data_IF_897716296502
#
_entry.id   IF_897716296502
#
_cell.length_a   1.000
_cell.length_b   1.000
_cell.length_c   1.000
_cell.angle_alpha   90.00
_cell.angle_beta   90.00
_cell.angle_gamma   90.00
#
_symmetry.space_group_name_H-M   'P 1'
#
loop_
_entity.id
_entity.type
_entity.pdbx_description
1 polymer ?
#
# COMPACT_ATOMS: atom_id res chain seq x y z
N UNK A 1 3.59 -8.90 6.02
CA UNK A 1 3.39 -8.48 7.49
C UNK A 1 2.68 -7.35 7.92
N UNK A 2 2.89 -5.90 6.85
CA UNK A 2 2.61 -4.81 7.45
C UNK A 2 0.89 -4.79 6.22
N UNK A 3 0.58 -5.56 5.44
CA UNK A 3 -0.49 -5.67 4.54
C UNK A 3 -1.28 -6.70 5.32
N UNK A 4 -1.04 -7.55 6.08
CA UNK A 4 -1.97 -8.25 6.98
C UNK A 4 -2.25 -7.22 8.06
N UNK A 5 -1.57 -6.73 8.70
CA UNK A 5 -2.08 -5.85 9.68
C UNK A 5 -2.74 -4.89 9.77
N UNK A 6 -2.43 -4.83 8.43
CA UNK A 6 -4.15 -3.68 7.51
C UNK A 6 -5.16 -4.40 7.23
N UNK A 7 -5.21 -5.35 6.96
CA UNK A 7 -6.24 -6.21 6.69
C UNK A 7 -6.91 -6.58 8.01
N UNK A 8 -6.34 -6.83 8.27
CA UNK A 8 -6.65 -7.48 10.39
C UNK A 8 -7.77 -5.72 10.79
N UNK A 9 -6.78 -5.20 10.54
CA UNK A 9 -7.42 -3.93 11.11
C UNK A 9 -8.59 -3.70 10.48
N UNK A 10 -9.06 -3.56 9.27
CA UNK A 10 -10.02 -3.30 8.44
C UNK A 10 -11.18 -4.58 8.50
N UNK A 11 -10.33 -6.02 8.87
CA UNK A 11 -12.14 -6.59 9.61
C UNK A 11 -12.09 -6.37 10.84
N UNK A 12 -11.46 -5.79 11.90
CA UNK A 12 -11.24 -5.09 12.93
C UNK A 12 -12.83 -3.85 13.01
N UNK A 13 -12.61 -3.29 12.21
CA UNK A 13 -13.58 -2.66 11.60
C UNK A 13 -15.07 -2.59 11.26
N UNK A 14 -14.89 -3.34 10.19
CA UNK A 14 -15.90 -3.90 10.25
C UNK A 14 -16.97 -4.59 11.10
N UNK A 15 -15.75 -5.85 11.80
CA UNK A 15 -16.81 -6.34 12.74
C UNK A 15 -17.58 -5.24 13.89
N UNK A 16 -16.87 -4.39 14.25
CA UNK A 16 -17.24 -2.81 14.87
C UNK A 16 -18.54 -1.98 14.23
N UNK A 17 -18.67 -2.05 12.50
CA UNK A 17 -19.68 -1.58 11.91
C UNK A 17 -20.58 -2.11 12.64
N UNK A 18 -20.64 -3.66 12.27
CA UNK A 18 -21.60 -4.48 11.89
C UNK A 18 -22.40 -4.56 13.27
N UNK A 19 -21.94 -4.67 14.83
CA UNK A 19 -22.11 -4.18 16.28
C UNK A 19 -22.79 -3.36 16.51
N UNK A 20 -22.55 -2.07 15.60
CA UNK A 20 -23.08 -0.90 16.36
C UNK A 20 -23.48 -0.21 14.91
N UNK A 21 -24.42 -1.13 13.82
CA UNK A 21 -24.70 -0.68 12.76
C UNK A 21 -25.65 0.30 13.09
N UNK A 22 -26.88 0.31 14.16
CA UNK A 22 -27.96 0.94 14.10
C UNK A 22 -27.75 1.65 15.52
N UNK A 23 -26.83 1.99 16.14
CA UNK A 23 -26.44 2.90 17.46
C UNK A 23 -26.27 4.08 17.09
N UNK A 24 -27.26 5.19 17.56
CA UNK A 24 -27.39 6.90 16.47
C UNK A 24 -25.87 7.72 17.03
N UNK A 25 -25.78 8.28 15.75
CA UNK A 25 -24.66 9.25 16.64
C UNK A 25 -24.47 10.27 15.41
N UNK A 26 -24.69 11.77 15.88
CA UNK A 26 -24.69 12.85 15.10
C UNK A 26 -23.83 12.54 13.92
N UNK A 27 -23.66 12.84 12.79
CA UNK A 27 -22.18 13.44 11.70
C UNK A 27 -22.26 14.84 12.00
N UNK A 28 -21.29 15.25 11.78
CA UNK A 28 -20.27 16.04 11.82
C UNK A 28 -19.97 16.84 10.44
N UNK A 29 -20.07 17.87 10.28
CA UNK A 29 -19.57 18.86 9.46
C UNK A 29 -19.19 20.15 9.73
N UNK A 30 -17.78 20.26 9.22
CA UNK A 30 -16.94 21.99 10.10
C UNK A 30 -16.74 21.20 11.59
N UNK A 31 -16.71 20.47 12.29
CA UNK A 31 -17.05 20.21 13.84
C UNK A 31 -18.44 20.46 14.37
N UNK A 32 -19.63 20.77 13.58
CA UNK A 32 -20.90 20.82 13.79
C UNK A 32 -21.84 19.60 13.80
N UNK A 33 -22.76 19.79 14.37
CA UNK A 33 -24.02 18.32 14.04
C UNK A 33 -24.28 19.08 12.78
N UNK A 34 -24.73 17.75 12.38
CA UNK A 34 -25.51 18.14 10.96
C UNK A 34 -26.20 16.72 10.90
N UNK A 35 -26.60 15.40 9.73
CA UNK A 35 -27.41 14.60 9.65
C UNK A 35 -27.06 13.61 11.22
N UNK A 36 -28.79 13.23 11.43
CA UNK A 36 -28.33 11.88 11.87
C UNK A 36 -27.37 10.99 11.25
N UNK A 37 -26.58 10.00 12.08
CA UNK A 37 -25.46 8.98 11.28
C UNK A 37 -25.65 7.69 12.10
N UNK A 38 -24.98 6.94 12.37
CA UNK A 38 -24.80 5.58 13.41
C UNK A 38 -23.13 5.52 13.23
N UNK A 39 -22.75 4.70 14.42
CA UNK A 39 -21.53 4.56 15.16
C UNK A 39 -21.17 3.52 13.86
N UNK A 40 -21.88 2.66 13.18
CA UNK A 40 -22.00 1.69 12.09
C UNK A 40 -21.00 2.55 11.01
N UNK A 41 -21.79 3.61 10.55
CA UNK A 41 -21.25 4.25 9.33
C UNK A 41 -19.98 4.97 9.47
N UNK A 42 -19.60 5.60 10.61
CA UNK A 42 -18.26 5.83 11.25
C UNK A 42 -17.50 4.84 10.87
N UNK A 43 -17.93 4.05 12.03
CA UNK A 43 -16.92 2.87 11.67
C UNK A 43 -16.42 1.84 10.36
N UNK A 44 -17.49 1.67 9.22
CA UNK A 44 -17.54 1.47 8.25
C UNK A 44 -16.75 2.37 7.06
N UNK A 45 -16.70 3.68 7.58
CA UNK A 45 -16.16 4.74 6.90
C UNK A 45 -13.99 4.37 6.80
N UNK A 46 -14.02 3.84 8.02
CA UNK A 46 -12.74 3.46 7.95
C UNK A 46 -12.21 2.55 7.56
N UNK A 47 -13.15 1.42 7.59
CA UNK A 47 -12.80 0.33 6.90
C UNK A 47 -12.57 0.38 5.46
N UNK A 48 -13.49 1.38 4.28
CA UNK A 48 -13.48 1.45 3.23
C UNK A 48 -11.99 2.38 3.21
N UNK A 49 -11.49 3.29 3.73
CA UNK A 49 -10.79 4.01 3.60
C UNK A 49 -9.14 3.23 3.39
N UNK A 50 -9.09 2.29 5.20
CA UNK A 50 -8.08 1.09 4.93
C UNK A 50 -7.99 0.34 3.97
N UNK A 51 -9.14 -0.39 3.35
CA UNK A 51 -9.16 -1.44 1.69
C UNK A 51 -8.46 -0.46 0.96
N UNK A 52 -8.89 0.91 0.50
CA UNK A 52 -8.31 1.80 -0.84
C UNK A 52 -6.72 1.46 0.01
N UNK A 53 -6.34 1.95 0.96
CA UNK A 53 -4.96 1.69 1.56
C UNK A 53 -4.08 0.72 1.02
N UNK A 54 -4.58 -0.55 0.76
CA UNK A 54 -4.13 -1.98 0.66
C UNK A 54 -3.96 -1.64 -1.02
N UNK A 55 -4.61 -0.76 -1.86
CA UNK A 55 -4.89 -1.38 -3.25
C UNK A 55 -3.69 -0.29 -3.63
N UNK A 56 -2.65 1.05 -2.98
CA UNK A 56 -1.79 1.59 -2.92
C UNK A 56 -0.89 1.02 -2.32
N UNK A 57 -0.90 0.04 -1.13
CA UNK A 57 0.29 -0.41 -1.00
C UNK A 57 0.60 -1.73 -1.68
N UNK A 58 -0.47 -2.75 -2.48
CA UNK A 58 0.07 -3.52 -3.13
C UNK A 58 0.71 -2.93 -4.72
N UNK A 59 -0.05 -1.50 -5.40
CA UNK A 59 0.74 -0.85 -6.34
C UNK A 59 2.00 -0.43 -5.90
N UNK A 60 2.86 -0.12 -4.49
CA UNK A 60 3.56 0.14 -4.90
C UNK A 60 4.47 -1.28 -4.35
N UNK A 61 4.08 -2.19 -4.05
CA UNK A 61 5.21 -3.52 -3.91
C UNK A 61 5.18 -4.15 -5.38
N UNK A 62 4.35 -3.87 -6.34
CA UNK A 62 4.26 -4.01 -7.69
C UNK A 62 5.15 -3.33 -8.14
N UNK A 63 5.85 -2.27 -8.05
CA UNK A 63 6.42 -1.17 -8.39
C UNK A 63 8.04 -1.66 -8.27
N UNK A 64 8.18 -2.18 -6.80
CA UNK A 64 9.67 -2.79 -6.34
C UNK A 64 9.72 -4.12 -6.30
N UNK A 65 8.48 -4.79 -7.04
CA UNK A 65 9.27 -6.20 -7.38
C UNK A 65 9.63 -6.89 -8.38
N UNK A 66 10.93 -5.68 -8.45
CA UNK A 66 11.38 -5.93 -10.20
C UNK A 66 12.96 -6.43 -9.63
N UNK A 67 13.59 -6.87 -10.11
CA UNK A 67 15.07 -7.20 -10.15
C UNK A 67 16.35 -6.31 -11.00
N UNK A 68 16.82 -5.54 -10.35
CA UNK A 68 17.90 -4.40 -10.34
C UNK A 68 19.33 -5.67 -11.26
N UNK A 69 19.71 -6.72 -10.77
CA UNK A 69 20.75 -7.68 -10.53
C UNK A 69 20.96 -7.39 -12.05
N UNK A 70 22.21 -7.24 -12.40
CA UNK A 70 23.31 -7.52 -13.68
C UNK A 70 23.38 -6.20 -14.24
N UNK A 71 22.21 -5.20 -13.95
CA UNK A 71 23.06 -4.04 -14.23
C UNK A 71 24.03 -2.90 -14.13
N UNK A 72 25.28 -3.70 -13.43
CA UNK A 72 26.58 -3.25 -12.94
C UNK A 72 26.51 -2.00 -12.94
N UNK A 73 27.69 -0.98 -13.25
CA UNK A 73 27.60 0.60 -13.09
C UNK A 73 26.92 0.88 -14.21
N UNK A 74 25.16 0.61 -14.09
CA UNK A 74 24.74 0.80 -15.16
C UNK A 74 24.30 0.52 -16.89
N UNK A 75 25.58 -0.26 -16.94
CA UNK A 75 26.11 -0.71 -18.31
C UNK A 75 25.97 -2.14 -18.44
N UNK A 76 25.25 -2.83 -17.91
CA UNK A 76 25.34 -4.02 -17.41
C UNK A 76 26.88 -4.93 -16.57
N UNK A 77 26.80 -6.39 -17.18
CA UNK A 77 28.12 -6.38 -16.68
C UNK A 77 28.72 -7.62 -17.74
N UNK A 78 30.19 -7.94 -17.60
CA UNK A 78 30.79 -8.55 -18.58
C UNK A 78 30.65 -10.30 -18.24
N UNK A 79 29.91 -10.76 -17.37
CA UNK A 79 29.58 -12.37 -17.00
C UNK A 79 28.17 -12.55 -18.00
N UNK A 80 28.12 -13.68 -18.11
CA UNK A 80 27.21 -14.05 -18.91
C UNK A 80 25.95 -14.62 -17.79
N UNK A 81 25.14 -14.01 -17.07
CA UNK A 81 24.46 -13.95 -16.24
C UNK A 81 23.22 -14.28 -16.26
N UNK A 82 22.50 -15.04 -16.22
CA UNK A 82 20.86 -15.14 -16.91
C UNK A 82 19.99 -14.80 -15.73
N UNK A 83 19.96 -13.16 -15.89
CA UNK A 83 19.17 -12.46 -15.61
C UNK A 83 17.70 -12.66 -14.66
N UNK A 84 17.07 -13.27 -15.51
CA UNK A 84 15.89 -14.21 -15.42
C UNK A 84 15.66 -15.33 -14.24
N UNK A 85 16.95 -15.88 -14.54
CA UNK A 85 17.18 -16.96 -13.77
C UNK A 85 17.39 -16.73 -12.23
N UNK A 86 18.40 -15.52 -12.35
CA UNK A 86 18.67 -15.11 -10.95
C UNK A 86 17.40 -14.08 -10.12
N UNK A 87 16.67 -13.51 -11.02
CA UNK A 87 15.03 -13.11 -10.70
C UNK A 87 14.66 -13.89 -10.11
N UNK A 88 14.20 -15.62 -10.66
CA UNK A 88 13.49 -16.11 -9.99
C UNK A 88 14.04 -16.71 -8.96
N UNK A 89 15.16 -16.99 -8.50
CA UNK A 89 15.73 -17.31 -7.57
C UNK A 89 16.11 -16.33 -6.31
N UNK A 90 15.61 -15.38 -6.87
CA UNK A 90 15.41 -13.92 -5.83
C UNK A 90 14.32 -14.06 -5.44
N UNK A 91 12.89 -14.53 -6.03
CA UNK A 91 11.91 -14.44 -5.42
C UNK A 91 10.96 -13.33 -6.24
N UNK A 92 11.58 -12.18 -7.37
CA UNK A 92 11.16 -11.09 -7.95
C UNK A 92 10.01 -11.34 -8.76
N UNK A 93 9.19 -10.50 -9.45
CA UNK A 93 8.14 -11.07 -10.20
C UNK A 93 8.87 -10.75 -11.51
N UNK A 94 9.73 -9.57 -11.96
CA UNK A 94 10.11 -9.76 -13.43
C UNK A 94 11.84 -8.94 -12.93
N UNK A 95 12.25 -8.83 -14.46
CA UNK A 95 13.33 -7.91 -14.25
C UNK A 95 13.13 -6.87 -15.02
N UNK A 96 14.42 -5.78 -14.27
CA UNK A 96 14.01 -4.81 -14.64
C UNK A 96 14.95 -4.59 -16.45
N UNK A 97 14.33 -4.40 -17.45
CA UNK A 97 15.08 -4.81 -18.81
C UNK A 97 16.35 -3.87 -19.23
N UNK A 98 16.14 -2.50 -18.63
CA UNK A 98 17.17 -1.42 -18.94
C UNK A 98 18.02 -1.29 -17.89
N UNK A 99 19.56 -1.61 -18.14
CA UNK A 99 20.44 -1.37 -17.34
C UNK A 99 20.44 0.15 -16.57
N UNK A 100 20.11 1.03 -17.51
CA UNK A 100 20.12 2.92 -17.26
C UNK A 100 18.69 3.08 -16.30
N UNK A 101 18.09 2.00 -16.78
CA UNK A 101 16.33 2.38 -15.93
C UNK A 101 16.47 2.08 -14.42
N UNK A 102 17.37 0.24 -14.15
CA UNK A 102 17.75 0.19 -12.90
C UNK A 102 18.20 1.07 -12.11
N UNK A 103 19.04 1.82 -12.36
CA UNK A 103 19.40 3.11 -11.32
C UNK A 103 18.96 4.68 -11.21
N UNK A 104 17.88 4.96 -11.89
CA UNK A 104 17.44 5.77 -12.06
C UNK A 104 15.87 5.54 -11.27
N UNK A 105 15.36 4.35 -11.52
CA UNK A 105 14.06 4.00 -10.95
C UNK A 105 14.22 3.85 -9.31
N UNK A 106 15.05 3.44 -8.74
CA UNK A 106 15.57 3.42 -6.94
C UNK A 106 14.55 4.28 -6.35
N UNK A 107 14.83 6.02 -7.04
CA UNK A 107 13.99 7.33 -6.45
C UNK A 107 13.00 7.37 -6.26
N UNK A 108 12.41 6.99 -7.60
CA UNK A 108 11.25 6.75 -8.01
C UNK A 108 10.25 5.79 -6.55
N UNK A 109 10.82 4.82 -7.11
CA UNK A 109 10.29 3.42 -5.88
C UNK A 109 10.09 3.61 -4.79
N UNK A 110 11.63 3.94 -4.49
CA UNK A 110 11.30 5.32 -3.07
C UNK A 110 10.22 5.87 -2.37
N UNK A 111 10.15 6.57 -3.27
CA UNK A 111 8.64 7.94 -3.19
C UNK A 111 7.68 7.24 -3.40
N UNK A 112 7.22 6.44 -3.99
CA UNK A 112 6.17 5.54 -4.45
C UNK A 112 5.77 4.49 -3.11
N UNK A 113 6.96 3.70 -2.78
CA UNK A 113 6.63 3.68 -1.18
C UNK A 113 6.57 4.02 0.35
N UNK A 114 6.79 5.70 0.00
CA UNK A 114 6.82 6.10 1.25
C UNK A 114 5.25 6.82 1.23
N UNK A 115 4.60 7.35 -0.11
CA UNK A 115 3.35 7.85 -0.41
C UNK A 115 2.42 6.66 0.14
N UNK A 116 2.46 5.21 -0.54
CA UNK A 116 1.66 4.21 0.24
C UNK A 116 1.88 3.93 1.84
N UNK A 117 2.93 4.49 2.13
CA UNK A 117 2.42 4.16 3.89
C UNK A 117 1.87 5.70 4.02
N UNK A 118 2.31 6.53 3.42
CA UNK A 118 1.71 7.96 3.87
C UNK A 118 0.14 7.87 3.91
N UNK A 119 -0.52 7.41 3.02
CA UNK A 119 -1.82 7.17 3.06
C UNK A 119 -2.61 6.21 4.15
N UNK A 120 -1.59 5.28 4.21
CA UNK A 120 -2.14 4.63 6.01
C UNK A 120 -1.96 5.28 6.88
N UNK A 121 -0.81 6.17 6.90
CA UNK A 121 -1.09 7.41 8.16
C UNK A 121 -2.08 8.33 8.21
N UNK A 122 -2.04 8.55 6.90
CA UNK A 122 -3.42 9.74 7.08
C UNK A 122 -4.50 9.08 7.56
N UNK A 123 -5.38 7.94 6.87
CA UNK A 123 -6.31 7.45 7.34
C UNK A 123 -6.03 7.08 9.13
N UNK A 124 -5.08 6.93 9.65
CA UNK A 124 -4.90 6.50 10.76
C UNK A 124 -4.81 8.27 11.43
N UNK A 125 -4.34 8.88 11.06
CA UNK A 125 -4.41 9.97 11.90
C UNK A 125 -5.75 10.67 11.92
N UNK A 126 -7.01 10.24 11.43
CA UNK A 126 -8.33 10.81 11.57
C UNK A 126 -8.87 9.58 12.71
N UNK A 127 -8.64 8.86 13.09
CA UNK A 127 -9.08 8.07 13.92
C UNK A 127 -9.58 8.51 15.54
#
# INVERSE_FOLDING_TARGET
MLAQQVAELVNSFQVLAMKYEFVPMPGYTHMQKAMPSSVGMWAGSFAESLIDDLNVLKSAFDDVDQSPLGSGAAYGVSLEIDREYSSKLLGFGKVQNNSLYAQVSRVKSQAVTLHALSQIMLTLSRF
#
